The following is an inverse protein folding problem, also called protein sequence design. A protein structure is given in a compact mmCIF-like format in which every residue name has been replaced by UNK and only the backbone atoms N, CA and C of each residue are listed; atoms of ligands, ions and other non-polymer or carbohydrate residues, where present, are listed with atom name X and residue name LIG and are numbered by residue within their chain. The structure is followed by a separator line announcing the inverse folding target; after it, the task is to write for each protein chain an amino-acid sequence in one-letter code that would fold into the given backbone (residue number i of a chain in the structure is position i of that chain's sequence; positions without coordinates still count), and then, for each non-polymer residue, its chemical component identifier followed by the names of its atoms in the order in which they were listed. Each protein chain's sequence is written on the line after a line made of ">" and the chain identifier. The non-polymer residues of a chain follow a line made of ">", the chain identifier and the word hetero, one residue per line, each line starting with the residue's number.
data_IF_624577071866
#
_entry.id   IF_624577071866
#
_cell.length_a   1.000
_cell.length_b   1.000
_cell.length_c   1.000
_cell.angle_alpha   90.00
_cell.angle_beta   90.00
_cell.angle_gamma   90.00
#
_symmetry.space_group_name_H-M   'P 1'
#
loop_
_entity.id
_entity.type
_entity.pdbx_description
1 polymer ?
#
# COMPACT_ATOMS: atom_id res chain seq x y z
N UNK A 1 16.15 0.16 -8.99
CA UNK A 1 14.68 0.34 -9.58
C UNK A 1 14.04 -1.14 -9.90
N UNK A 2 12.97 -1.47 -9.09
CA UNK A 2 11.98 -2.56 -9.93
C UNK A 2 11.14 -2.01 -10.81
N UNK A 3 11.75 -1.71 -12.24
CA UNK A 3 10.80 -1.91 -13.22
C UNK A 3 10.14 -3.51 -13.11
N UNK A 4 8.56 -3.47 -12.92
CA UNK A 4 7.62 -4.37 -12.66
C UNK A 4 7.07 -4.31 -14.58
N UNK A 5 6.86 -5.47 -14.91
CA UNK A 5 7.29 -5.57 -16.27
C UNK A 5 5.78 -5.29 -16.25
N UNK A 6 4.98 -4.55 -17.53
CA UNK A 6 4.14 -4.25 -18.14
C UNK A 6 2.73 -5.24 -18.47
N UNK A 7 1.38 -4.57 -17.52
CA UNK A 7 0.50 -5.88 -17.62
C UNK A 7 -0.12 -6.30 -16.72
N UNK A 8 0.74 -5.79 -15.29
CA UNK A 8 0.07 -6.43 -14.18
C UNK A 8 -0.58 -5.53 -13.56
N UNK A 9 -1.69 -6.10 -12.97
CA UNK A 9 -3.23 -5.37 -11.93
C UNK A 9 -2.13 -5.41 -10.42
N UNK A 10 -2.74 -4.27 -9.26
CA UNK A 10 -2.31 -4.34 -8.31
C UNK A 10 -3.45 -3.98 -7.31
N UNK A 11 -4.16 -4.72 -6.45
CA UNK A 11 -5.15 -4.80 -5.58
C UNK A 11 -4.88 -4.50 -4.09
N UNK A 12 -5.73 -3.75 -3.65
CA UNK A 12 -6.05 -3.72 -2.05
C UNK A 12 -7.48 -4.01 -1.48
N UNK A 13 -7.58 -4.99 -0.40
CA UNK A 13 -8.67 -4.17 0.64
C UNK A 13 -9.08 -3.25 0.62
N UNK A 14 -10.28 -2.51 0.27
CA UNK A 14 -10.41 -1.21 0.50
C UNK A 14 -10.02 -0.01 2.17
N UNK A 15 -10.20 -0.88 3.21
CA UNK A 15 -9.83 -0.14 4.23
C UNK A 15 -8.38 -0.62 4.38
N UNK A 16 -7.45 -1.67 4.08
CA UNK A 16 -6.10 -1.70 4.00
C UNK A 16 -5.24 0.12 2.88
N UNK A 17 -5.55 0.09 1.90
CA UNK A 17 -5.63 1.13 1.03
C UNK A 17 -5.87 2.81 1.59
N UNK A 18 -6.90 3.03 2.26
CA UNK A 18 -6.76 4.25 3.06
C UNK A 18 -6.39 4.30 4.24
N UNK A 19 -5.92 2.82 5.27
CA UNK A 19 -4.90 2.76 6.26
C UNK A 19 -3.58 3.20 5.55
N UNK A 20 -3.27 3.05 4.37
CA UNK A 20 -2.00 2.88 4.22
C UNK A 20 -1.69 4.64 3.40
N UNK A 21 -2.72 4.96 2.68
CA UNK A 21 -2.39 6.42 2.05
C UNK A 21 -3.27 7.07 3.74
N UNK A 22 -3.91 6.66 4.61
CA UNK A 22 -3.59 7.53 5.77
C UNK A 22 -2.24 7.72 6.44
N UNK A 23 -1.65 6.72 6.72
CA UNK A 23 -0.20 6.89 7.07
C UNK A 23 0.95 7.59 5.98
N UNK A 24 0.39 7.34 4.74
CA UNK A 24 1.64 8.10 3.93
C UNK A 24 1.26 9.88 3.72
N UNK A 25 0.11 10.07 3.77
CA UNK A 25 -0.80 11.37 4.19
C UNK A 25 0.02 12.30 5.59
N UNK A 26 -0.20 11.17 6.81
CA UNK A 26 0.52 11.59 7.51
C UNK A 26 1.90 12.34 7.81
N UNK A 27 2.82 11.64 6.76
CA UNK A 27 4.13 11.56 6.87
C UNK A 27 4.08 12.87 6.11
N UNK A 28 3.23 13.10 5.02
CA UNK A 28 3.22 13.73 4.07
C UNK A 28 3.16 15.07 4.67
N UNK A 29 2.61 15.24 5.86
CA UNK A 29 1.92 16.58 6.68
C UNK A 29 2.25 16.73 7.86
N UNK A 30 2.87 15.82 8.61
CA UNK A 30 3.32 15.81 10.05
C UNK A 30 4.58 16.97 10.04
N UNK A 31 4.52 17.81 11.47
CA UNK A 31 5.85 18.79 11.25
C UNK A 31 6.98 17.86 11.99
N UNK A 32 6.24 17.52 12.85
CA UNK A 32 6.66 16.85 14.50
C UNK A 32 6.32 15.37 14.53
N UNK A 33 7.37 14.76 15.01
CA UNK A 33 7.11 13.36 15.84
C UNK A 33 6.14 12.80 16.51
N UNK A 34 5.24 13.96 17.43
CA UNK A 34 4.30 13.73 18.16
C UNK A 34 2.64 13.60 16.86
N UNK A 35 3.14 14.69 15.87
CA UNK A 35 2.34 14.60 14.81
C UNK A 35 2.09 13.51 14.36
N UNK A 36 3.03 12.49 14.07
CA UNK A 36 3.23 11.42 13.24
C UNK A 36 2.48 10.10 13.99
N UNK A 37 2.98 10.50 15.22
CA UNK A 37 2.39 9.02 16.42
C UNK A 37 0.72 9.38 16.67
N UNK A 38 0.26 10.35 16.73
CA UNK A 38 -0.98 10.42 16.61
C UNK A 38 -1.98 9.59 15.73
N UNK A 39 -1.34 9.41 14.58
CA UNK A 39 -2.04 9.22 13.32
C UNK A 39 -2.05 8.23 12.64
N UNK A 40 -0.47 7.10 12.97
CA UNK A 40 -0.29 5.88 12.85
C UNK A 40 -0.70 5.09 13.37
N UNK A 41 -1.96 4.34 13.58
CA UNK A 41 -2.10 2.97 14.51
C UNK A 41 -0.86 2.43 14.61
N UNK A 42 -0.93 1.95 16.45
CA UNK A 42 -0.28 1.94 17.28
C UNK A 42 1.17 0.62 16.56
N UNK A 43 0.17 -1.00 16.39
CA UNK A 43 0.40 -1.65 15.52
C UNK A 43 1.21 -1.64 13.83
N UNK A 44 0.71 -0.41 13.52
CA UNK A 44 2.02 -0.13 12.18
C UNK A 44 2.76 0.93 13.00
N UNK A 45 2.78 1.56 13.80
CA UNK A 45 3.79 2.43 14.38
C UNK A 45 5.02 1.53 15.26
N UNK A 46 4.27 -0.16 15.40
CA UNK A 46 5.42 -0.63 16.07
C UNK A 46 6.10 -1.30 14.98
N UNK A 47 5.46 -1.98 14.01
CA UNK A 47 5.84 -2.41 12.17
C UNK A 47 6.84 -1.79 11.97
N UNK A 48 7.03 -0.05 12.32
CA UNK A 48 7.80 0.38 11.07
C UNK A 48 8.84 0.73 12.62
N UNK A 49 8.57 0.44 13.73
CA UNK A 49 9.70 0.57 14.66
C UNK A 49 10.86 -0.58 14.73
N UNK A 50 10.28 -2.15 14.77
CA UNK A 50 10.75 -3.31 14.68
C UNK A 50 11.93 -3.42 13.70
N UNK A 51 11.46 -2.89 12.69
CA UNK A 51 12.30 -3.61 11.71
C UNK A 51 12.52 -4.39 10.91
N UNK A 52 11.20 -4.97 10.73
CA UNK A 52 10.73 -6.40 10.21
C UNK A 52 10.56 -6.83 8.77
N UNK A 53 11.19 -5.79 8.30
CA UNK A 53 11.77 -5.73 6.56
C UNK A 53 12.87 -5.77 6.89
N UNK A 54 13.99 -6.69 6.25
CA UNK A 54 15.68 -6.59 6.00
C UNK A 54 16.08 -5.80 5.13
N UNK A 55 15.94 -4.50 5.14
CA UNK A 55 16.67 -3.14 4.48
C UNK A 55 17.25 -2.57 5.95
N UNK A 56 18.18 -1.51 5.31
CA UNK A 56 18.70 -0.97 6.12
C UNK A 56 18.45 -0.28 7.58
N UNK A 57 18.31 -1.19 8.44
CA UNK A 57 17.96 -0.57 9.62
C UNK A 57 18.04 0.76 10.12
N UNK A 58 16.59 1.56 10.39
CA UNK A 58 16.45 2.71 11.30
C UNK A 58 17.19 2.17 12.90
N UNK A 59 18.57 2.72 12.97
CA UNK A 59 19.12 3.04 13.87
C UNK A 59 18.67 3.40 14.36
N UNK A 60 17.13 3.59 14.65
CA UNK A 60 16.18 4.32 15.78
C UNK A 60 17.29 3.97 16.90
N UNK A 61 17.66 4.95 17.49
CA UNK A 61 18.38 4.66 18.82
C UNK A 61 18.47 4.02 19.78
N UNK A 62 18.94 3.06 20.18
CA UNK A 62 18.52 2.29 21.26
C UNK A 62 18.60 3.12 22.46
N UNK A 63 16.95 3.31 23.29
CA UNK A 63 16.87 3.94 24.81
C UNK A 63 16.22 5.35 24.88
N UNK A 64 16.50 6.12 23.54
CA UNK A 64 15.35 7.58 23.55
C UNK A 64 14.44 7.63 22.46
N UNK A 65 13.13 7.21 22.98
CA UNK A 65 12.23 7.65 22.32
C UNK A 65 12.25 8.81 21.68
N UNK A 66 11.84 9.01 20.79
CA UNK A 66 11.84 10.65 20.26
C UNK A 66 10.91 11.52 20.39
N UNK A 67 11.31 12.70 20.75
CA UNK A 67 10.39 13.68 21.45
C UNK A 67 9.35 13.84 20.78
N UNK A 68 7.82 14.14 21.58
CA UNK A 68 6.74 14.76 20.67
C UNK A 68 6.70 15.83 19.67
N UNK A 69 7.37 16.27 20.19
CA UNK A 69 8.02 18.11 19.85
C UNK A 69 8.96 18.34 19.37
N UNK A 70 9.74 17.27 19.00
CA UNK A 70 11.27 17.10 18.17
C UNK A 70 10.29 17.51 16.46
N UNK A 71 10.97 18.42 15.50
CA UNK A 71 10.75 18.22 14.30
C UNK A 71 11.13 17.04 13.54
N UNK A 72 10.19 16.93 12.86
CA UNK A 72 10.21 15.66 11.98
C UNK A 72 10.49 15.63 10.71
N UNK A 73 11.63 15.13 10.00
CA UNK A 73 11.61 15.30 8.49
C UNK A 73 11.43 14.04 8.15
N UNK A 74 10.75 14.00 6.73
CA UNK A 74 10.68 12.56 6.36
C UNK A 74 11.57 11.98 5.38
N UNK A 75 12.81 12.67 5.22
CA UNK A 75 14.10 12.11 4.90
C UNK A 75 14.68 10.93 6.33
N UNK A 76 14.08 11.24 7.54
CA UNK A 76 14.58 10.79 8.84
C UNK A 76 13.95 9.26 8.67
N UNK A 77 12.68 8.99 7.78
CA UNK A 77 12.32 7.46 7.40
C UNK A 77 13.36 7.09 6.27
N UNK A 78 13.68 5.52 6.43
CA UNK A 78 14.53 5.09 5.58
C UNK A 78 14.01 5.50 3.91
N UNK A 79 13.80 6.17 3.59
CA UNK A 79 12.65 6.41 2.38
C UNK A 79 12.91 5.55 1.08
N UNK A 80 13.81 4.39 1.34
CA UNK A 80 14.47 4.43 -0.21
C UNK A 80 13.24 2.65 -0.61
N UNK A 81 13.00 2.27 0.35
CA UNK A 81 12.29 0.22 -0.28
C UNK A 81 11.93 0.04 0.63
N UNK A 82 11.82 0.13 1.84
CA UNK A 82 10.95 -0.41 3.19
C UNK A 82 9.48 0.47 3.40
N UNK A 83 9.07 0.87 3.08
CA UNK A 83 7.66 2.05 3.37
C UNK A 83 6.68 1.24 2.71
N UNK A 84 6.03 0.33 3.79
CA UNK A 84 4.63 -0.17 3.91
C UNK A 84 4.27 -1.28 2.69
N UNK A 85 4.65 -2.51 3.10
CA UNK A 85 4.27 -3.98 2.35
C UNK A 85 4.14 -4.06 0.88
N UNK A 86 4.41 -4.45 0.40
CA UNK A 86 4.61 -4.68 -0.86
C UNK A 86 3.18 -5.35 -1.35
N UNK A 87 1.78 -4.82 -2.02
CA UNK A 87 0.49 -5.23 -2.22
C UNK A 87 0.78 -6.76 -2.66
N UNK A 88 1.53 -6.83 -3.60
CA UNK A 88 1.84 -8.11 -4.51
C UNK A 88 1.79 -9.41 -3.22
N UNK A 89 2.58 -8.89 -2.39
CA UNK A 89 2.92 -9.78 -1.25
C UNK A 89 1.94 -10.31 -0.50
N UNK A 90 0.92 -9.05 -0.26
CA UNK A 90 0.01 -9.01 0.91
C UNK A 90 -1.46 -10.21 -0.22
N UNK A 91 -1.86 -9.66 -1.17
CA UNK A 91 -2.07 -10.19 -2.20
C UNK A 91 -2.12 -11.76 -2.41
N UNK A 92 -1.19 -12.38 -1.99
CA UNK A 92 -1.04 -13.85 -1.58
C UNK A 92 -1.78 -14.57 -0.50
N UNK A 93 -2.51 -13.73 0.18
CA UNK A 93 -2.76 -13.74 1.56
C UNK A 93 -4.61 -14.10 1.61
N UNK A 94 -4.93 -13.12 0.52
CA UNK A 94 -6.14 -12.72 0.67
C UNK A 94 -7.06 -12.99 -0.96
N UNK A 95 -6.40 -12.95 -1.66
CA UNK A 95 -6.91 -12.90 -3.28
C UNK A 95 -7.07 -15.04 -3.40
N UNK A 96 -8.32 -15.03 -3.69
CA UNK A 96 -8.70 -16.74 -3.54
C UNK A 96 -7.55 -17.57 -4.22
N UNK A 97 -7.37 -19.04 -4.53
CA UNK A 97 -6.39 -19.37 -4.16
C UNK A 97 -6.33 -20.02 -6.01
N UNK A 98 -7.88 -20.00 -6.73
CA UNK A 98 -8.35 -20.60 -7.92
C UNK A 98 -8.19 -18.87 -9.20
N UNK A 99 -8.33 -17.92 -8.21
CA UNK A 99 -7.89 -16.55 -9.20
C UNK A 99 -6.48 -16.53 -8.95
N UNK A 100 -5.50 -16.51 -8.32
CA UNK A 100 -4.23 -16.92 -8.01
C UNK A 100 -3.42 -17.46 -9.15
N UNK A 101 -3.92 -19.53 -9.35
CA UNK A 101 -3.31 -20.20 -10.23
C UNK A 101 -4.01 -19.98 -11.53
N UNK A 102 -5.29 -18.95 -11.82
CA UNK A 102 -5.10 -18.47 -13.20
C UNK A 102 -5.00 -18.03 -13.64
N UNK A 103 -5.10 -16.51 -12.93
CA UNK A 103 -4.87 -14.96 -13.47
C UNK A 103 -3.76 -14.85 -13.12
N UNK A 104 -2.61 -15.38 -12.57
CA UNK A 104 -1.17 -14.88 -11.32
C UNK A 104 -0.17 -15.90 -11.67
N UNK A 105 0.87 -14.68 -11.82
CA UNK A 105 2.20 -15.66 -11.61
C UNK A 105 2.96 -15.35 -10.25
N UNK A 106 3.60 -16.18 -9.63
CA UNK A 106 4.39 -15.60 -8.41
C UNK A 106 6.07 -15.53 -8.76
N UNK A 107 6.22 -14.44 -8.49
CA UNK A 107 7.43 -13.89 -8.89
C UNK A 107 8.97 -13.96 -7.72
N UNK A 108 9.75 -14.67 -7.65
CA UNK A 108 10.90 -14.54 -6.35
C UNK A 108 11.31 -13.69 -6.55
N UNK A 109 11.71 -12.90 -5.13
CA UNK A 109 12.55 -11.40 -4.90
C UNK A 109 13.31 -12.36 -3.48
N UNK A 110 14.72 -11.87 -3.83
CA UNK A 110 15.29 -12.28 -2.49
C UNK A 110 14.99 -12.63 -1.10
N UNK A 111 13.70 -11.89 -0.46
CA UNK A 111 13.39 -11.86 1.18
C UNK A 111 11.56 -12.31 1.04
N UNK A 112 11.38 -12.63 -0.27
CA UNK A 112 10.12 -13.28 -0.39
C UNK A 112 9.27 -13.30 -1.90
N UNK A 113 7.77 -13.49 -1.97
CA UNK A 113 7.12 -13.91 -3.14
C UNK A 113 6.10 -12.68 -3.29
N UNK A 114 5.83 -12.41 -5.02
CA UNK A 114 4.90 -11.79 -5.17
C UNK A 114 4.09 -11.86 -6.04
N UNK A 115 2.30 -11.87 -5.97
CA UNK A 115 1.43 -12.45 -6.96
C UNK A 115 1.38 -11.33 -8.37
N UNK A 116 1.83 -11.33 -9.27
CA UNK A 116 1.83 -10.36 -10.58
C UNK A 116 0.26 -11.19 -10.82
N UNK A 117 -0.86 -10.27 -10.79
CA UNK A 117 -1.95 -10.63 -11.65
C UNK A 117 -2.28 -9.92 -12.52
N UNK A 118 -2.33 -10.67 -13.95
CA UNK A 118 -2.69 -10.51 -15.30
C UNK A 118 -3.96 -9.08 -15.09
N UNK A 119 -3.31 -8.36 -15.49
CA UNK A 119 -4.47 -6.94 -15.93
C UNK A 119 -5.61 -7.24 -17.22
N UNK A 120 -5.88 -8.53 -17.55
CA UNK A 120 -6.35 -8.98 -18.23
C UNK A 120 -8.12 -8.38 -18.06
N UNK A 121 -8.72 -8.34 -18.69
CA UNK A 121 -10.24 -8.73 -18.77
C UNK A 121 -10.74 -9.52 -17.48
N UNK A 122 -10.42 -10.50 -17.25
CA UNK A 122 -11.21 -11.57 -16.86
C UNK A 122 -10.85 -11.37 -15.19
N UNK A 123 -10.15 -11.13 -14.74
CA UNK A 123 -9.17 -10.73 -13.72
C UNK A 123 -10.51 -10.59 -12.57
N UNK A 124 -10.82 -9.40 -12.89
CA UNK A 124 -12.25 -8.65 -12.18
C UNK A 124 -13.24 -9.30 -12.24
N UNK A 125 -14.20 -9.58 -13.26
CA UNK A 125 -15.20 -10.54 -12.86
C UNK A 125 -14.77 -11.94 -12.20
N UNK A 126 -13.85 -12.70 -12.47
CA UNK A 126 -13.67 -13.61 -11.87
C UNK A 126 -13.46 -13.10 -10.04
N UNK A 127 -12.77 -12.35 -9.36
CA UNK A 127 -12.96 -11.95 -8.51
C UNK A 127 -14.57 -11.23 -8.19
N UNK A 128 -15.56 -10.63 -8.49
CA UNK A 128 -16.82 -10.54 -8.85
C UNK A 128 -17.41 -11.62 -8.35
N UNK A 129 -17.31 -12.71 -9.10
CA UNK A 129 -17.61 -13.96 -9.18
C UNK A 129 -17.68 -14.79 -7.77
N UNK A 130 -16.72 -14.57 -7.25
CA UNK A 130 -16.15 -15.01 -5.56
C UNK A 130 -16.34 -13.81 -4.54
N UNK A 131 -17.50 -13.19 -4.94
CA UNK A 131 -18.28 -12.32 -4.15
C UNK A 131 -17.70 -10.98 -3.82
N UNK A 132 -16.54 -10.39 -4.35
CA UNK A 132 -15.87 -9.46 -4.36
C UNK A 132 -16.48 -8.06 -5.02
N UNK A 133 -16.68 -7.10 -4.11
CA UNK A 133 -17.12 -5.25 -5.14
C UNK A 133 -15.81 -4.79 -5.82
N UNK A 134 -15.30 -4.65 -6.53
CA UNK A 134 -14.14 -4.11 -7.34
C UNK A 134 -14.33 -2.62 -7.84
N UNK A 135 -13.47 -1.55 -7.21
CA UNK A 135 -13.83 -0.24 -7.66
C UNK A 135 -12.17 0.07 -8.26
N UNK A 136 -12.56 1.24 -8.77
CA UNK A 136 -10.95 1.51 -9.88
C UNK A 136 -10.51 2.97 -9.01
N UNK A 137 -9.34 3.00 -8.00
CA UNK A 137 -8.96 4.15 -7.67
C UNK A 137 -7.50 4.02 -7.77
N UNK A 138 -6.83 5.02 -8.77
CA UNK A 138 -5.58 4.80 -9.27
C UNK A 138 -4.63 5.32 -8.85
N UNK A 139 -5.08 6.58 -8.17
CA UNK A 139 -4.55 7.85 -7.37
C UNK A 139 -4.13 7.31 -6.20
N UNK A 140 -5.63 6.35 -5.39
CA UNK A 140 -5.13 6.26 -3.96
C UNK A 140 -4.51 4.98 -3.84
N UNK A 141 -4.28 3.74 -5.05
CA UNK A 141 -3.52 3.05 -5.16
C UNK A 141 -1.92 3.05 -5.28
N UNK A 142 -1.67 4.11 -6.02
CA UNK A 142 -0.84 4.12 -6.40
C UNK A 142 -0.11 5.24 -5.59
N UNK A 143 -0.52 6.22 -4.64
CA UNK A 143 -0.59 6.76 -3.21
C UNK A 143 0.42 5.88 -2.59
N UNK A 144 -1.09 4.68 -2.15
CA UNK A 144 -0.79 3.84 -1.12
C UNK A 144 0.66 2.92 -1.61
N UNK A 145 0.78 2.63 -2.48
CA UNK A 145 1.89 1.86 -2.98
C UNK A 145 3.51 2.98 -3.03
N UNK A 146 3.05 4.30 -2.46
CA UNK A 146 4.21 5.32 -2.70
C UNK A 146 5.03 5.97 -4.26
N UNK A 147 4.23 4.96 -5.34
CA UNK A 147 4.74 5.85 -6.87
C UNK A 147 4.10 7.05 -6.87
N UNK A 148 3.17 7.68 -6.03
CA UNK A 148 2.52 8.75 -6.59
C UNK A 148 2.96 9.77 -5.27
N UNK A 149 3.34 11.39 -5.14
CA UNK A 149 3.36 12.33 -4.46
C UNK A 149 1.98 12.54 -4.08
N UNK A 150 1.90 13.48 -2.37
CA UNK A 150 0.31 13.65 -2.22
C UNK A 150 -0.12 14.97 -3.08
N UNK A 151 -1.28 14.80 -3.25
CA UNK A 151 -1.83 16.22 -4.20
C UNK A 151 -3.41 15.91 -3.79
N UNK A 152 -4.05 16.49 -4.84
CA UNK A 152 -5.49 16.73 -5.07
C UNK A 152 -6.19 15.61 -5.21
N UNK A 153 -5.85 14.83 -6.57
CA UNK A 153 -6.42 14.23 -7.33
C UNK A 153 -6.59 12.23 -5.55
N UNK A 154 -5.34 12.56 -4.91
CA UNK A 154 -4.93 11.71 -4.27
C UNK A 154 -5.80 12.23 -2.79
N UNK A 155 -6.30 13.30 -2.50
CA UNK A 155 -7.04 13.48 -1.28
C UNK A 155 -8.58 13.24 -1.67
N UNK A 156 -9.25 13.85 -2.77
CA UNK A 156 -9.81 13.58 -4.02
C UNK A 156 -10.89 12.01 -3.37
N UNK A 157 -9.69 10.76 -3.61
CA UNK A 157 -10.32 9.41 -3.61
C UNK A 157 -9.97 8.89 -2.66
N UNK A 158 -9.25 9.61 -1.57
CA UNK A 158 -8.88 9.36 0.15
C UNK A 158 -9.78 9.83 0.76
N UNK A 159 -10.27 10.59 0.55
CA UNK A 159 -12.49 11.16 0.94
C UNK A 159 -12.93 10.61 0.60
N UNK A 160 -13.58 10.02 -0.69
CA UNK A 160 -14.01 9.22 -1.23
C UNK A 160 -14.04 7.94 -0.67
N UNK A 161 -13.12 7.36 -0.61
CA UNK A 161 -13.09 5.65 0.02
C UNK A 161 -12.93 5.70 1.46
N UNK A 162 -12.00 6.83 2.13
CA UNK A 162 -12.48 6.54 3.99
C UNK A 162 -13.91 6.76 4.22
N UNK A 163 -14.79 7.78 3.26
CA UNK A 163 -16.47 7.57 3.40
C UNK A 163 -16.58 6.40 3.28
N UNK A 164 -16.23 5.62 2.16
CA UNK A 164 -16.97 4.49 1.97
C UNK A 164 -16.62 3.34 3.09
N UNK A 165 -15.17 3.10 3.26
CA UNK A 165 -14.64 2.33 5.12
C UNK A 165 -15.94 2.77 6.30
N UNK A 166 -15.55 4.12 6.20
CA UNK A 166 -16.43 4.44 7.42
C UNK A 166 -18.51 4.20 7.63
N UNK A 167 -18.74 3.94 6.28
CA UNK A 167 -20.26 3.13 6.40
C UNK A 167 -20.41 1.59 5.88
N UNK A 168 -19.19 1.44 5.33
CA UNK A 168 -18.89 -0.16 5.50
C UNK A 168 -18.28 -0.64 6.36
N UNK A 169 -19.04 -0.81 7.63
CA UNK A 169 -18.81 -1.72 8.72
C UNK A 169 -17.83 -3.31 8.46
N UNK A 170 -18.16 -3.60 7.60
CA UNK A 170 -17.91 -5.17 7.36
C UNK A 170 -17.79 -5.68 5.81
N UNK A 171 -17.21 -4.57 4.63
CA UNK A 171 -17.59 -5.24 3.12
C UNK A 171 -16.29 -5.54 2.85
N UNK A 172 -15.76 -6.50 2.13
CA UNK A 172 -14.83 -6.70 1.46
C UNK A 172 -14.59 -5.87 0.01
N UNK A 173 -14.78 -4.52 0.00
CA UNK A 173 -14.37 -4.02 -1.22
C UNK A 173 -12.86 -4.11 -1.94
N UNK A 174 -12.28 -4.17 -3.48
CA UNK A 174 -11.44 -4.33 -3.71
C UNK A 174 -10.71 -3.37 -4.44
N UNK A 175 -9.57 -2.39 -4.70
CA UNK A 175 -9.31 -1.58 -5.53
C UNK A 175 -8.25 -2.16 -6.37
N UNK A 176 -8.39 -1.70 -7.89
CA UNK A 176 -7.70 -1.91 -8.94
C UNK A 176 -6.95 -0.72 -9.68
N UNK A 177 -5.97 -1.10 -10.13
CA UNK A 177 -4.85 -0.22 -10.46
C UNK A 177 -4.38 -0.61 -11.86
N UNK A 178 -4.05 -0.30 -12.56
CA UNK A 178 -3.66 -0.85 -13.89
C UNK A 178 -2.29 -0.16 -14.20
N UNK A 179 -1.09 -1.22 -14.15
CA UNK A 179 0.63 -0.83 -13.91
C UNK A 179 0.31 -0.24 -15.71
N UNK A 180 0.48 1.38 -15.83
CA UNK A 180 0.69 1.83 -17.56
C UNK A 180 1.40 0.85 -18.46
N UNK A 181 1.62 0.17 -19.52
CA UNK A 181 2.36 -0.38 -20.21
C UNK A 181 3.37 0.34 -20.82
N UNK A 182 4.55 0.89 -20.50
CA UNK A 182 5.37 2.10 -21.42
C UNK A 182 5.54 1.53 -22.46
N UNK A 183 4.86 2.36 -23.64
CA UNK A 183 5.53 1.98 -24.98
C UNK A 183 7.25 1.71 -25.52
N UNK A 184 7.39 0.29 -25.42
CA UNK A 184 8.60 0.50 -26.11
C UNK A 184 8.87 1.46 -27.82
N UNK A 185 9.28 2.43 -27.30
CA UNK A 185 9.87 3.29 -28.39
C UNK A 185 10.63 2.66 -28.61
#
# INVERSE_FOLDING_TARGET
>A
MCSFPDGYMVMFPVGRAVELARIRRAVARSETWGDLRCVIPREEWERLSDGALDGPRFEMPEEDEVPDDEPFDRQDLATDHLWLVWPQNEMLYWVPEDIQKRYGSRMDTPDSYLLLLDAGEMTVPAMRRQGYSMYRAEYLVEFACGYLGYGPEVEAEFQRFSRLVSLCQSGYGVFEKLIPTTPQT
#
